data_IF_276085652108
#
_entry.id   IF_276085652108
#
_cell.length_a   1.000
_cell.length_b   1.000
_cell.length_c   1.000
_cell.angle_alpha   90.00
_cell.angle_beta   90.00
_cell.angle_gamma   90.00
#
_symmetry.space_group_name_H-M   'P 1'
#
loop_
_entity.id
_entity.type
_entity.pdbx_description
1 polymer ?
#
# COMPACT_ATOMS: atom_id res chain seq x y z
N UNK A 1 -0.48 -19.37 -20.69
CA UNK A 1 -1.19 -18.44 -19.98
C UNK A 1 -0.38 -17.08 -20.18
N UNK A 2 -1.16 -15.86 -20.55
CA UNK A 2 -0.53 -14.50 -20.31
C UNK A 2 -0.21 -14.04 -18.66
N UNK A 3 1.09 -14.06 -18.50
CA UNK A 3 1.71 -13.42 -17.40
C UNK A 3 0.30 -12.45 -16.88
N UNK A 4 0.08 -12.45 -15.33
CA UNK A 4 -0.60 -11.86 -14.34
C UNK A 4 0.62 -10.48 -14.24
N UNK A 5 0.38 -9.37 -14.16
CA UNK A 5 0.87 -8.07 -13.99
C UNK A 5 0.59 -7.46 -13.12
N UNK A 6 1.29 -6.77 -11.86
CA UNK A 6 1.01 -5.78 -11.25
C UNK A 6 2.08 -4.68 -11.50
N UNK A 7 1.32 -3.65 -11.76
CA UNK A 7 2.09 -2.56 -11.68
C UNK A 7 1.84 -1.35 -10.40
N UNK A 8 3.11 -0.87 -9.81
CA UNK A 8 3.25 -0.24 -8.89
C UNK A 8 3.55 1.18 -9.32
N UNK A 9 3.49 2.23 -8.87
CA UNK A 9 3.34 3.27 -9.37
C UNK A 9 3.72 4.59 -8.10
N UNK A 10 4.50 4.55 -7.87
CA UNK A 10 4.94 5.25 -6.59
C UNK A 10 6.35 5.91 -6.20
N UNK A 11 6.85 6.37 -5.05
CA UNK A 11 7.98 7.15 -4.53
C UNK A 11 8.53 5.79 -4.41
N UNK A 12 9.76 6.18 -4.70
CA UNK A 12 11.35 5.24 -4.07
C UNK A 12 11.89 6.08 -3.55
N UNK A 13 12.16 5.67 -1.92
CA UNK A 13 13.24 6.51 -1.25
C UNK A 13 14.34 5.96 -0.59
N UNK A 14 14.97 6.76 -0.31
CA UNK A 14 16.25 6.18 1.06
C UNK A 14 16.04 7.02 2.43
N UNK A 15 15.80 6.37 3.59
CA UNK A 15 15.53 6.47 4.71
C UNK A 15 16.65 6.71 5.48
N UNK A 16 16.97 7.85 5.29
CA UNK A 16 17.94 8.15 6.76
C UNK A 16 17.30 8.17 8.44
N UNK A 17 17.45 7.04 9.00
CA UNK A 17 17.34 6.17 10.43
C UNK A 17 18.36 6.95 11.37
N UNK A 18 17.79 8.33 12.09
CA UNK A 18 18.88 8.69 13.46
C UNK A 18 17.80 8.44 14.77
N UNK A 19 18.67 6.99 15.49
CA UNK A 19 18.20 6.70 16.61
C UNK A 19 18.34 7.58 17.75
N UNK A 20 17.74 8.37 18.49
CA UNK A 20 17.93 9.30 19.85
C UNK A 20 16.95 8.99 21.07
N UNK A 21 18.05 9.33 21.84
CA UNK A 21 17.00 8.87 23.41
C UNK A 21 15.27 9.58 23.59
N UNK A 22 15.59 10.72 22.98
CA UNK A 22 14.26 11.73 22.84
C UNK A 22 14.43 12.03 21.42
N UNK A 23 13.19 12.64 20.83
CA UNK A 23 12.96 13.70 19.73
C UNK A 23 13.31 15.54 20.16
N UNK A 24 14.68 15.54 19.50
CA UNK A 24 15.10 16.93 19.63
C UNK A 24 14.35 18.07 19.83
N UNK A 25 14.40 18.92 20.56
CA UNK A 25 13.08 19.91 21.01
C UNK A 25 13.58 21.32 19.58
N UNK A 26 12.99 22.55 19.51
CA UNK A 26 13.64 23.35 18.19
C UNK A 26 15.01 23.87 18.81
N UNK A 27 15.48 24.01 17.70
CA UNK A 27 16.88 24.68 18.01
C UNK A 27 18.13 24.03 19.04
N UNK A 28 17.91 22.70 19.63
CA UNK A 28 18.98 21.62 20.55
C UNK A 28 19.68 21.09 19.20
N UNK A 29 20.53 20.74 19.60
CA UNK A 29 21.64 19.84 19.32
C UNK A 29 21.77 18.77 20.03
N UNK A 30 21.49 17.55 19.61
CA UNK A 30 21.26 16.02 20.56
C UNK A 30 22.05 15.17 19.94
N UNK A 31 23.38 14.44 20.43
CA UNK A 31 23.89 13.27 20.18
C UNK A 31 23.31 11.87 19.66
N UNK A 32 22.98 11.59 18.53
CA UNK A 32 22.44 10.06 17.81
C UNK A 32 23.15 8.47 18.59
N UNK A 33 22.29 8.04 19.05
CA UNK A 33 22.81 6.49 20.04
C UNK A 33 23.12 6.10 18.68
N UNK A 34 22.23 6.13 17.10
CA UNK A 34 22.90 4.86 15.97
C UNK A 34 22.41 6.09 14.37
N UNK A 35 22.61 5.71 13.28
CA UNK A 35 22.36 6.10 12.19
C UNK A 35 22.59 5.18 11.46
N UNK A 36 21.55 5.08 10.80
CA UNK A 36 21.15 3.80 9.62
C UNK A 36 20.91 4.52 8.23
N UNK A 37 21.55 3.75 6.71
CA UNK A 37 20.35 4.33 5.85
C UNK A 37 19.59 2.57 5.16
N UNK A 38 18.70 3.22 4.83
CA UNK A 38 17.90 1.26 4.07
C UNK A 38 17.10 2.23 3.14
N UNK A 39 16.75 1.17 2.03
CA UNK A 39 15.65 1.35 1.27
C UNK A 39 14.47 2.08 2.23
N UNK A 40 13.66 2.95 1.41
CA UNK A 40 12.48 2.76 1.69
C UNK A 40 11.39 3.71 0.51
N UNK A 41 10.33 4.29 1.17
CA UNK A 41 9.41 4.45 0.23
C UNK A 41 7.92 3.63 0.19
N UNK A 42 6.66 4.00 -0.21
CA UNK A 42 5.91 3.40 0.44
C UNK A 42 5.13 2.38 -1.20
N UNK A 43 5.69 3.01 -2.31
CA UNK A 43 5.78 2.49 -3.60
C UNK A 43 6.97 1.10 -3.66
N UNK A 44 7.97 1.77 -3.07
CA UNK A 44 9.38 0.78 -2.86
C UNK A 44 8.74 -0.82 -2.51
N UNK A 45 7.98 -0.15 -1.00
CA UNK A 45 7.60 -1.19 -0.09
C UNK A 45 6.80 -1.87 -0.53
N UNK A 46 5.82 -1.36 -0.81
CA UNK A 46 4.23 -2.30 -1.60
C UNK A 46 4.88 -3.03 -2.82
N UNK A 47 5.77 -2.40 -3.79
CA UNK A 47 6.33 -3.47 -5.10
C UNK A 47 7.36 -4.43 -4.37
N UNK A 48 8.09 -4.50 -3.51
CA UNK A 48 8.87 -5.44 -2.56
C UNK A 48 7.88 -6.09 -2.03
N UNK A 49 7.03 -6.21 -1.44
CA UNK A 49 6.11 -6.77 -1.00
C UNK A 49 5.14 -7.63 -2.03
N UNK A 50 5.16 -7.25 -2.96
CA UNK A 50 4.28 -7.84 -4.46
C UNK A 50 5.19 -8.96 -4.54
N UNK A 51 6.77 -8.50 -4.42
CA UNK A 51 8.01 -8.82 -5.50
C UNK A 51 7.88 -10.50 -4.24
N UNK A 52 7.72 -10.14 -3.19
CA UNK A 52 8.18 -11.41 -1.99
C UNK A 52 6.96 -12.69 -2.27
N UNK A 53 5.58 -11.71 -1.74
CA UNK A 53 4.60 -12.63 -1.57
C UNK A 53 4.18 -13.27 -2.66
N UNK A 54 3.96 -12.78 -4.08
CA UNK A 54 4.18 -13.41 -5.09
C UNK A 54 4.53 -14.87 -5.29
N UNK A 55 5.60 -14.56 -5.51
CA UNK A 55 7.05 -16.28 -5.41
C UNK A 55 6.57 -17.63 -4.86
N UNK A 56 6.29 -18.40 -5.48
CA UNK A 56 6.40 -19.79 -4.53
C UNK A 56 7.58 -20.29 -4.04
N UNK A 57 7.27 -20.89 -3.11
CA UNK A 57 8.42 -20.96 -2.17
C UNK A 57 9.46 -21.77 -2.20
N UNK A 58 10.89 -20.99 -1.80
CA UNK A 58 11.83 -21.90 -2.45
C UNK A 58 11.72 -23.29 -2.10
N UNK A 59 11.45 -24.43 -3.12
CA UNK A 59 12.04 -25.64 -2.20
C UNK A 59 13.45 -25.91 -2.64
N UNK A 60 14.04 -27.24 -2.01
CA UNK A 60 15.43 -27.42 -2.17
C UNK A 60 15.80 -27.49 -3.53
N UNK A 61 14.90 -27.79 -4.09
CA UNK A 61 14.91 -28.39 -5.97
C UNK A 61 15.07 -27.52 -6.91
N UNK A 62 14.19 -26.28 -6.70
CA UNK A 62 13.82 -25.76 -7.46
C UNK A 62 13.72 -24.20 -6.91
N UNK A 63 14.32 -23.62 -8.09
CA UNK A 63 14.61 -21.63 -7.54
C UNK A 63 12.66 -21.39 -7.51
N UNK A 64 12.51 -20.81 -6.82
CA UNK A 64 11.41 -19.79 -6.43
C UNK A 64 10.22 -19.07 -7.89
N UNK A 65 9.80 -19.66 -8.44
CA UNK A 65 8.76 -19.12 -9.91
C UNK A 65 7.37 -17.97 -9.20
N UNK A 66 7.35 -17.49 -10.26
CA UNK A 66 6.43 -16.55 -10.09
C UNK A 66 5.63 -16.22 -11.23
N UNK A 67 3.71 -16.80 -11.21
CA UNK A 67 2.77 -16.54 -11.96
C UNK A 67 2.43 -14.94 -12.08
N UNK A 68 3.09 -13.83 -11.70
CA UNK A 68 2.26 -12.46 -11.26
C UNK A 68 3.92 -11.85 -11.91
N UNK A 69 4.02 -11.07 -12.26
CA UNK A 69 4.98 -10.24 -13.01
C UNK A 69 4.93 -8.61 -12.59
N UNK A 70 6.25 -8.56 -11.55
CA UNK A 70 5.73 -6.95 -10.83
C UNK A 70 7.20 -5.80 -11.50
N UNK A 71 6.02 -5.06 -11.71
CA UNK A 71 6.55 -3.84 -12.37
C UNK A 71 6.68 -2.71 -11.74
N UNK A 72 7.52 -0.84 -11.55
CA UNK A 72 7.51 -0.55 -10.59
C UNK A 72 7.68 0.62 -11.74
N UNK A 73 6.87 1.89 -11.75
CA UNK A 73 7.10 2.90 -12.49
C UNK A 73 7.35 4.20 -11.50
N UNK A 74 8.44 4.78 -11.41
CA UNK A 74 8.80 5.55 -10.01
C UNK A 74 9.40 6.67 -10.32
N UNK A 75 10.39 7.58 -9.58
CA UNK A 75 11.02 8.38 -9.84
C UNK A 75 13.01 8.08 -8.88
N UNK A 76 13.82 7.92 -9.10
CA UNK A 76 15.01 7.87 -8.51
C UNK A 76 15.92 8.76 -8.94
N UNK A 77 16.91 9.82 -7.91
CA UNK A 77 17.63 10.50 -8.06
C UNK A 77 19.36 9.94 -9.11
N UNK A 78 19.96 10.73 -9.34
CA UNK A 78 20.98 10.13 -10.05
C UNK A 78 22.38 10.56 -8.80
N UNK A 79 21.79 10.57 -7.85
CA UNK A 79 22.92 11.09 -6.34
C UNK A 79 23.49 9.25 -6.37
N UNK A 80 23.98 9.33 -4.80
CA UNK A 80 24.67 7.92 -4.54
C UNK A 80 23.25 7.16 -3.78
N UNK A 81 22.57 7.76 -3.87
CA UNK A 81 21.44 6.78 -2.96
C UNK A 81 20.51 5.93 -4.20
N UNK A 82 20.26 6.65 -5.57
CA UNK A 82 19.82 5.99 -6.53
C UNK A 82 20.22 4.36 -7.23
N UNK A 83 21.39 4.01 -7.52
CA UNK A 83 22.00 3.10 -8.38
C UNK A 83 21.49 2.12 -7.28
N UNK A 84 21.92 1.99 -6.07
CA UNK A 84 21.84 1.23 -4.88
C UNK A 84 20.26 0.69 -4.56
N UNK A 85 19.71 1.21 -4.82
CA UNK A 85 18.07 1.65 -4.52
C UNK A 85 17.49 0.45 -5.80
N UNK A 86 18.16 1.50 -6.77
CA UNK A 86 17.30 0.29 -7.95
C UNK A 86 17.66 -1.45 -8.28
N UNK A 87 19.14 -1.44 -7.78
CA UNK A 87 19.89 -2.03 -7.69
C UNK A 87 19.08 -3.44 -7.13
N UNK A 88 19.30 -3.41 -6.04
CA UNK A 88 18.34 -3.45 -4.58
C UNK A 88 16.64 -4.57 -5.18
N UNK A 89 16.21 -3.83 -5.70
CA UNK A 89 14.45 -3.48 -6.24
C UNK A 89 14.74 -4.56 -7.44
N UNK A 90 16.23 -4.42 -8.29
CA UNK A 90 16.21 -5.54 -9.43
C UNK A 90 16.27 -6.79 -9.02
N UNK A 91 16.99 -7.45 -7.61
CA UNK A 91 17.66 -8.51 -7.02
C UNK A 91 16.22 -9.00 -6.69
N UNK A 92 15.18 -7.96 -6.12
CA UNK A 92 13.90 -8.74 -5.84
C UNK A 92 13.24 -9.12 -6.72
N UNK A 93 13.31 -9.14 -8.30
CA UNK A 93 12.90 -9.33 -9.38
C UNK A 93 11.76 -8.58 -9.91
N UNK A 94 12.06 -7.07 -9.37
CA UNK A 94 11.36 -5.76 -9.90
C UNK A 94 11.78 -5.37 -11.64
N UNK A 95 10.78 -5.36 -12.32
CA UNK A 95 10.90 -4.56 -13.49
C UNK A 95 10.91 -3.27 -13.27
N UNK A 96 11.86 -2.58 -13.12
CA UNK A 96 11.75 -0.83 -12.90
C UNK A 96 12.24 0.41 -13.61
N UNK A 97 11.43 0.95 -14.26
CA UNK A 97 10.98 2.03 -15.47
C UNK A 97 11.38 3.35 -14.35
N UNK A 98 12.11 3.80 -14.47
CA UNK A 98 12.33 5.65 -13.78
C UNK A 98 11.94 6.55 -14.45
N UNK A 99 10.85 7.22 -14.02
CA UNK A 99 10.43 8.57 -14.16
C UNK A 99 9.77 9.46 -13.22
N UNK A 100 10.30 10.72 -13.03
CA UNK A 100 9.18 12.03 -12.34
C UNK A 100 7.99 11.97 -12.46
N UNK A 101 6.94 11.03 -11.53
CA UNK A 101 5.64 11.45 -11.70
C UNK A 101 5.12 12.31 -11.46
N UNK A 102 4.73 13.84 -11.49
CA UNK A 102 3.67 14.66 -11.55
C UNK A 102 1.99 14.22 -11.14
N UNK A 103 1.72 14.76 -10.12
CA UNK A 103 0.34 14.47 -9.51
C UNK A 103 -0.56 14.65 -11.52
N UNK A 104 -0.39 15.53 -12.21
CA UNK A 104 -1.47 15.43 -13.51
C UNK A 104 -0.91 14.15 -14.38
N UNK A 105 0.18 13.56 -14.16
CA UNK A 105 0.66 12.25 -14.80
C UNK A 105 -0.30 11.03 -14.02
N UNK A 106 -0.55 10.85 -12.48
CA UNK A 106 -1.03 10.24 -11.94
C UNK A 106 -2.61 10.34 -12.50
N UNK A 107 -3.05 11.19 -12.25
CA UNK A 107 -4.75 11.75 -13.56
C UNK A 107 -5.17 11.34 -14.37
N UNK A 108 -3.75 11.57 -15.17
CA UNK A 108 -4.12 10.85 -16.32
C UNK A 108 -3.53 9.35 -16.89
N UNK A 109 -3.00 8.72 -15.62
CA UNK A 109 -3.16 7.07 -15.56
C UNK A 109 -4.35 6.77 -15.05
N UNK A 110 -4.92 7.00 -13.77
CA UNK A 110 -6.35 6.36 -13.59
C UNK A 110 -7.14 6.55 -14.90
N UNK A 111 -7.25 7.97 -15.58
CA UNK A 111 -8.30 7.72 -16.49
C UNK A 111 -7.81 6.63 -17.50
N UNK A 112 -7.05 6.63 -17.74
CA UNK A 112 -6.21 5.69 -19.05
C UNK A 112 -6.57 4.67 -18.52
N UNK A 113 -6.32 3.99 -17.47
CA UNK A 113 -6.28 2.34 -16.48
C UNK A 113 -8.21 2.29 -17.10
N UNK A 114 -8.98 3.45 -16.35
CA UNK A 114 -10.24 3.14 -16.42
C UNK A 114 -11.02 2.66 -17.99
N UNK A 115 -10.61 3.55 -18.78
CA UNK A 115 -10.74 3.68 -19.86
C UNK A 115 -10.07 2.20 -21.03
N UNK A 116 -9.22 1.52 -20.49
CA UNK A 116 -8.32 0.24 -20.73
C UNK A 116 -9.11 -1.26 -19.49
N UNK A 117 -9.49 -0.27 -18.69
CA UNK A 117 -10.62 -1.52 -17.52
C UNK A 117 -9.52 -2.40 -17.42
N UNK A 118 -8.71 -1.61 -16.62
CA UNK A 118 -7.47 -1.95 -15.57
C UNK A 118 -8.08 -1.84 -14.67
N UNK A 119 -8.12 -2.67 -13.31
CA UNK A 119 -7.93 -2.90 -12.53
C UNK A 119 -7.19 -1.12 -11.58
N UNK A 120 -7.98 -0.83 -10.60
CA UNK A 120 -6.80 0.33 -10.41
C UNK A 120 -6.87 0.29 -9.04
N UNK A 121 -5.61 -0.05 -7.86
CA UNK A 121 -5.51 -0.07 -6.37
C UNK A 121 -4.49 1.41 -6.03
N UNK A 122 -5.50 2.51 -5.54
CA UNK A 122 -5.10 3.58 -4.43
C UNK A 122 -4.70 2.95 -3.08
N UNK A 123 -3.75 3.41 -2.85
CA UNK A 123 -2.95 3.78 -1.41
C UNK A 123 -2.60 5.34 -1.61
N UNK A 124 -3.26 6.44 -1.41
CA UNK A 124 -3.41 7.59 -1.46
C UNK A 124 -1.80 8.21 -0.39
N UNK A 125 -0.85 8.23 -0.91
CA UNK A 125 0.07 8.43 0.38
C UNK A 125 1.23 9.43 0.01
N UNK A 126 1.19 10.64 -0.12
CA UNK A 126 1.12 11.40 1.35
C UNK A 126 -0.72 11.48 0.50
N UNK A 127 -1.67 11.61 1.59
CA UNK A 127 -2.95 12.37 1.40
C UNK A 127 -2.99 13.28 0.42
N UNK A 128 -3.69 13.47 -0.49
CA UNK A 128 -3.69 14.42 -1.27
C UNK A 128 -5.40 14.67 -1.73
N UNK A 129 -5.99 15.43 -1.57
CA UNK A 129 -7.45 15.48 -1.93
C UNK A 129 -7.42 14.99 -3.72
N UNK A 130 -8.36 14.29 -3.74
CA UNK A 130 -8.02 13.97 -4.75
C UNK A 130 -9.35 14.84 -5.86
N UNK A 131 -9.56 14.97 -7.23
CA UNK A 131 -10.87 15.63 -8.31
C UNK A 131 -11.86 14.71 -7.90
N UNK A 132 -12.76 14.90 -8.01
CA UNK A 132 -14.42 13.92 -7.35
C UNK A 132 -14.44 12.64 -8.80
N UNK A 133 -13.36 13.42 -10.19
CA UNK A 133 -14.09 12.64 -11.31
C UNK A 133 -13.23 11.37 -11.32
N UNK A 134 -12.11 11.38 -10.68
CA UNK A 134 -11.78 10.07 -10.65
C UNK A 134 -11.66 9.02 -9.64
N UNK A 135 -12.53 9.20 -8.48
CA UNK A 135 -12.87 7.94 -7.73
C UNK A 135 -14.07 6.86 -8.70
N UNK A 136 -14.54 7.09 -9.56
CA UNK A 136 -15.12 6.26 -10.67
C UNK A 136 -14.11 5.29 -11.35
N UNK A 137 -12.63 5.67 -11.45
CA UNK A 137 -11.81 4.81 -11.78
C UNK A 137 -10.92 4.03 -10.76
N UNK A 138 -10.87 4.14 -9.60
CA UNK A 138 -10.63 3.86 -8.69
C UNK A 138 -11.49 2.12 -8.24
N UNK A 139 -10.60 0.82 -8.63
CA UNK A 139 -11.31 0.07 -8.42
C UNK A 139 -11.25 -0.51 -6.50
N UNK A 140 -9.60 -0.18 -6.17
CA UNK A 140 -9.81 -0.91 -4.71
C UNK A 140 -9.04 0.40 -3.99
N UNK A 141 -9.63 1.05 -3.36
CA UNK A 141 -9.14 2.38 -2.22
C UNK A 141 -8.92 1.80 -0.82
N UNK A 142 -7.44 1.78 -0.77
CA UNK A 142 -6.79 1.37 0.51
C UNK A 142 -6.48 2.55 1.40
N UNK A 143 -7.18 3.11 2.69
CA UNK A 143 -6.73 4.34 3.34
C UNK A 143 -6.10 3.77 4.82
N UNK A 144 -5.64 4.50 5.25
CA UNK A 144 -5.66 4.64 6.92
C UNK A 144 -6.81 5.40 7.60
N UNK A 145 -7.30 5.44 8.40
CA UNK A 145 -7.77 6.57 9.81
C UNK A 145 -7.64 7.92 9.48
N UNK A 146 -6.48 7.79 9.38
CA UNK A 146 -6.02 9.64 8.92
C UNK A 146 -6.05 10.43 7.37
N UNK A 147 -5.83 9.02 6.72
CA UNK A 147 -5.96 9.70 5.30
C UNK A 147 -6.88 9.44 4.77
N UNK A 148 -8.05 8.62 5.58
CA UNK A 148 -9.81 8.67 4.89
C UNK A 148 -10.13 9.59 6.15
N UNK A 149 -9.63 9.99 7.55
CA UNK A 149 -10.16 11.64 7.39
C UNK A 149 -10.27 12.50 6.80
N UNK A 150 -8.92 13.14 6.14
CA UNK A 150 -8.33 13.93 5.26
C UNK A 150 -9.37 14.09 3.89
N UNK A 151 -9.40 12.30 2.93
CA UNK A 151 -10.19 12.66 1.52
C UNK A 151 -11.35 12.81 1.94
N UNK A 152 -12.35 12.76 3.29
CA UNK A 152 -13.66 13.02 3.14
C UNK A 152 -13.79 14.44 4.32
N UNK A 153 -12.67 15.16 3.94
CA UNK A 153 -12.79 16.80 5.46
C UNK A 153 -13.12 16.33 6.81
N UNK A 154 -12.98 15.08 7.23
CA UNK A 154 -13.10 14.88 8.52
C UNK A 154 -11.53 15.06 9.40
N UNK A 155 -11.84 15.71 10.87
CA UNK A 155 -10.82 15.38 11.67
C UNK A 155 -10.39 14.34 11.97
N UNK A 156 -9.10 13.64 12.94
CA UNK A 156 -8.72 12.61 12.67
C UNK A 156 -9.33 12.30 14.16
N UNK A 157 -9.18 12.88 15.73
CA UNK A 157 -10.24 12.88 16.67
C UNK A 157 -11.80 12.86 16.46
N UNK A 158 -12.04 12.91 14.88
CA UNK A 158 -13.93 12.48 14.54
C UNK A 158 -13.86 11.06 14.52
N UNK A 159 -12.75 10.74 13.75
CA UNK A 159 -12.89 9.05 13.01
C UNK A 159 -12.27 8.21 14.41
N UNK A 160 -11.33 8.76 15.43
CA UNK A 160 -11.02 8.14 16.12
C UNK A 160 -11.89 8.10 17.55
N UNK A 161 -12.95 8.31 17.31
CA UNK A 161 -13.62 8.33 18.68
C UNK A 161 -14.15 6.89 18.64
N UNK A 162 -14.16 6.32 19.81
CA UNK A 162 -14.44 4.78 19.72
C UNK A 162 -15.61 4.62 19.26
N UNK A 163 -17.14 5.12 19.63
CA UNK A 163 -17.91 4.32 18.34
C UNK A 163 -18.25 5.16 17.04
N UNK A 164 -17.47 5.32 16.47
CA UNK A 164 -17.02 6.12 15.21
C UNK A 164 -17.93 5.18 13.78
N UNK A 165 -18.56 5.27 13.64
CA UNK A 165 -19.56 4.16 12.36
C UNK A 165 -18.53 4.62 10.95
N UNK A 166 -17.17 3.66 10.61
CA UNK A 166 -17.15 3.82 9.50
C UNK A 166 -17.68 3.24 8.70
N UNK A 167 -19.25 2.99 8.60
CA UNK A 167 -20.20 3.18 7.32
C UNK A 167 -20.08 4.27 6.51
N UNK A 168 -20.32 4.88 7.57
CA UNK A 168 -19.96 6.43 6.61
C UNK A 168 -19.16 7.28 5.81
N UNK A 169 -17.95 6.92 5.94
CA UNK A 169 -16.75 6.97 4.99
C UNK A 169 -16.51 6.11 3.84
N UNK A 170 -16.86 4.84 4.35
CA UNK A 170 -17.18 3.70 3.39
C UNK A 170 -18.23 4.32 1.93
N UNK A 171 -19.28 4.22 2.77
CA UNK A 171 -20.69 4.59 1.68
C UNK A 171 -20.48 5.78 0.76
N UNK A 172 -19.53 6.95 1.56
CA UNK A 172 -18.94 8.32 0.89
C UNK A 172 -18.43 7.58 -0.23
N UNK A 173 -17.36 7.21 -0.22
CA UNK A 173 -16.31 6.58 -1.18
C UNK A 173 -17.25 5.90 -2.13
N UNK A 174 -18.13 4.84 -1.93
CA UNK A 174 -18.93 3.83 -2.60
C UNK A 174 -19.55 4.91 -3.60
N UNK A 175 -20.45 5.88 -3.28
CA UNK A 175 -20.94 7.10 -3.48
C UNK A 175 -20.50 7.12 -4.76
N UNK A 176 -19.12 8.03 -4.45
CA UNK A 176 -18.09 8.69 -5.16
C UNK A 176 -17.71 7.72 -6.75
N UNK A 177 -18.49 6.32 -6.36
CA UNK A 177 -18.10 5.25 -7.60
C UNK A 177 -16.57 4.55 -7.66
N UNK A 178 -16.10 4.29 -5.97
CA UNK A 178 -15.13 3.56 -5.79
C UNK A 178 -15.46 1.65 -5.72
N UNK A 179 -15.21 0.61 -6.26
CA UNK A 179 -15.75 -0.24 -6.21
C UNK A 179 -15.38 -1.26 -5.10
N UNK A 180 -14.30 -1.29 -4.14
CA UNK A 180 -13.59 -1.71 -2.99
C UNK A 180 -13.15 -0.61 -2.03
N UNK A 181 -13.52 -0.32 -1.15
CA UNK A 181 -12.90 0.33 -0.06
C UNK A 181 -12.88 -0.93 1.33
N UNK A 182 -11.13 -0.28 1.51
CA UNK A 182 -10.69 -1.18 2.79
C UNK A 182 -10.40 0.58 3.31
N UNK A 183 -10.25 0.41 4.99
CA UNK A 183 -10.05 1.13 5.72
C UNK A 183 -9.04 0.51 6.84
N UNK A 184 -7.90 1.03 6.99
CA UNK A 184 -7.07 0.04 8.05
C UNK A 184 -6.86 0.73 8.97
N UNK A 185 -7.16 -0.15 10.10
CA UNK A 185 -7.19 0.35 11.63
C UNK A 185 -6.34 0.49 12.77
N UNK A 186 -5.14 0.16 12.03
CA UNK A 186 -3.54 -0.21 13.11
C UNK A 186 -4.23 -2.14 13.60
N UNK A 187 -3.82 -1.39 15.18
CA UNK A 187 -3.98 -2.34 15.27
C UNK A 187 -5.54 -3.42 16.09
N UNK A 188 -6.53 -2.30 15.50
CA UNK A 188 -7.54 -2.71 15.33
C UNK A 188 -8.46 -4.04 14.71
N UNK A 189 -7.19 -3.64 13.22
CA UNK A 189 -7.96 -4.53 12.24
C UNK A 189 -8.30 -3.60 11.25
N UNK A 190 -9.19 -4.08 10.14
CA UNK A 190 -9.33 -3.30 8.83
C UNK A 190 -10.93 -3.15 9.06
N UNK A 191 -11.61 -2.37 8.72
CA UNK A 191 -12.83 -2.60 8.28
C UNK A 191 -12.97 -2.53 6.44
N UNK A 192 -13.84 -2.90 5.61
CA UNK A 192 -14.28 -2.87 4.34
C UNK A 192 -15.89 -2.97 3.83
N UNK A 193 -15.74 -2.61 2.53
CA UNK A 193 -17.27 -2.93 1.78
C UNK A 193 -16.84 -2.92 0.63
N UNK A 194 -17.44 -3.31 -0.39
CA UNK A 194 -17.87 -3.12 -2.36
C UNK A 194 -19.34 -2.94 -1.92
N UNK A 195 -19.52 -2.18 -3.68
CA UNK A 195 -20.81 -2.00 -3.90
C UNK A 195 -21.90 -2.52 -4.25
N UNK A 196 -21.57 -3.69 -3.79
CA UNK A 196 -23.13 -5.18 -3.34
C UNK A 196 -23.23 -5.20 -2.31
N UNK A 197 -22.07 -4.60 -1.32
CA UNK A 197 -22.56 -5.40 0.14
C UNK A 197 -23.46 -4.31 0.94
N UNK A 198 -24.51 -4.98 1.94
CA UNK A 198 -25.43 -4.12 2.58
C UNK A 198 -25.15 -3.48 3.70
N UNK A 199 -23.96 -3.90 3.86
CA UNK A 199 -23.16 -3.42 5.14
C UNK A 199 -21.58 -3.54 4.80
N UNK A 200 -20.49 -2.64 6.28
CA UNK A 200 -19.31 -3.23 5.76
C UNK A 200 -18.63 -4.53 6.51
N UNK A 201 -17.97 -5.01 6.41
CA UNK A 201 -17.57 -6.18 7.10
C UNK A 201 -16.06 -5.83 7.84
N UNK A 202 -15.40 -6.89 8.83
CA UNK A 202 -14.44 -6.18 9.66
C UNK A 202 -13.97 -7.44 9.98
N UNK A 203 -12.59 -7.06 9.74
CA UNK A 203 -11.83 -8.00 10.15
C UNK A 203 -10.43 -7.72 11.37
N UNK A 204 -10.66 -8.30 12.27
CA UNK A 204 -9.74 -7.59 13.08
C UNK A 204 -7.75 -8.47 13.00
N UNK A 205 -6.99 -7.24 13.26
CA UNK A 205 -5.87 -7.60 13.41
C UNK A 205 -5.62 -8.64 14.26
N UNK A 206 -4.90 -9.39 13.34
CA UNK A 206 -3.92 -10.40 14.44
C UNK A 206 -2.92 -10.04 15.33
N UNK A 207 -2.73 -10.64 16.73
CA UNK A 207 -1.98 -10.41 17.72
C UNK A 207 -0.48 -10.73 17.77
N UNK A 208 0.24 -9.89 17.14
CA UNK A 208 2.03 -10.08 17.50
C UNK A 208 2.31 -10.03 19.25
N UNK A 209 2.82 -11.16 19.43
CA UNK A 209 3.50 -10.75 20.76
C UNK A 209 4.22 -9.92 21.16
N UNK A 210 5.18 -9.48 19.98
CA UNK A 210 6.07 -8.31 19.94
C UNK A 210 6.09 -7.24 19.39
N UNK A 211 5.94 -5.89 18.70
CA UNK A 211 5.70 -4.95 18.41
C UNK A 211 6.96 -4.90 18.32
N UNK A 212 8.30 -4.85 17.19
CA UNK A 212 9.23 -4.04 17.40
C UNK A 212 9.63 -2.86 16.58
N UNK A 213 8.85 -2.84 15.29
CA UNK A 213 8.87 -2.05 14.07
C UNK A 213 7.29 -2.23 13.62
N UNK A 214 6.65 -1.06 13.46
CA UNK A 214 5.85 -1.01 12.80
C UNK A 214 5.26 -0.38 11.17
N UNK A 215 6.77 -0.18 11.16
CA UNK A 215 7.20 0.68 9.71
C UNK A 215 6.81 0.08 8.57
N UNK A 216 6.47 0.61 7.27
CA UNK A 216 5.70 0.10 6.37
C UNK A 216 5.08 -1.64 6.57
N UNK A 217 4.03 -1.41 7.57
CA UNK A 217 3.33 -2.58 8.06
C UNK A 217 2.28 -2.28 6.92
N UNK A 218 1.42 -1.20 6.71
CA UNK A 218 0.51 -0.81 5.64
C UNK A 218 0.98 -1.37 4.38
N UNK A 219 2.22 -1.05 4.23
CA UNK A 219 2.85 -1.05 2.35
C UNK A 219 2.80 -2.62 2.56
N UNK A 220 2.98 -3.56 3.38
CA UNK A 220 2.84 -4.75 3.37
C UNK A 220 1.95 -5.38 3.12
N UNK A 221 0.80 -5.11 3.84
CA UNK A 221 -0.55 -5.33 3.93
C UNK A 221 -1.45 -4.98 2.11
N UNK A 222 -0.99 -3.69 1.84
CA UNK A 222 -1.39 -3.50 0.49
C UNK A 222 -0.88 -4.31 -0.67
N UNK A 223 0.42 -4.37 -0.53
CA UNK A 223 1.61 -5.44 -1.51
C UNK A 223 0.60 -7.05 -1.42
N UNK A 224 0.46 -7.50 -0.14
CA UNK A 224 -0.55 -8.95 0.14
C UNK A 224 -1.50 -8.85 -0.16
N UNK A 225 -2.77 -7.75 -0.31
CA UNK A 225 -3.36 -7.56 -0.53
C UNK A 225 -3.73 -7.64 -2.09
N UNK A 226 -3.22 -6.56 -2.71
CA UNK A 226 -2.70 -7.17 -4.50
C UNK A 226 -2.29 -8.37 -4.89
N UNK A 227 -1.63 -9.13 -4.44
CA UNK A 227 -1.11 -10.57 -4.75
C UNK A 227 -2.51 -11.07 -4.75
N UNK A 228 -3.50 -11.38 -3.45
CA UNK A 228 -3.92 -11.43 -3.15
C UNK A 228 -5.76 -12.15 -4.67
N UNK A 229 -5.86 -10.66 -4.74
CA UNK A 229 -6.49 -9.88 -5.70
C UNK A 229 -6.70 -10.57 -7.27
N UNK A 230 -5.42 -10.59 -7.32
CA UNK A 230 -4.82 -11.03 -8.59
C UNK A 230 -4.79 -12.26 -8.87
N UNK A 231 -4.68 -13.32 -7.94
CA UNK A 231 -4.49 -14.88 -7.52
C UNK A 231 -5.94 -15.28 -7.83
N UNK A 232 -6.65 -14.77 -7.22
CA UNK A 232 -8.13 -14.84 -7.96
C UNK A 232 -8.88 -14.75 -9.16
N UNK A 233 -7.90 -13.98 -9.52
CA UNK A 233 -8.65 -13.43 -11.00
C UNK A 233 -9.03 -12.23 -11.35
N UNK A 234 -9.01 -11.37 -10.18
CA UNK A 234 -9.23 -10.10 -10.42
C UNK A 234 -10.97 -10.46 -10.38
N UNK A 235 -11.97 -10.41 -9.58
CA UNK A 235 -13.28 -10.65 -9.88
C UNK A 235 -14.03 -9.35 -9.35
N UNK A 236 -13.24 -8.40 -9.15
CA UNK A 236 -13.57 -6.29 -9.14
C UNK A 236 -14.38 -6.51 -7.58
N UNK A 237 -15.04 -7.41 -7.16
CA UNK A 237 -14.88 -7.16 -5.49
C UNK A 237 -14.58 -8.11 -4.59
N UNK A 238 -14.48 -7.62 -3.56
CA UNK A 238 -13.43 -8.30 -2.47
C UNK A 238 -13.77 -8.83 -1.49
N UNK A 239 -13.53 -9.73 -0.38
CA UNK A 239 -14.56 -10.26 0.82
C UNK A 239 -13.70 -10.32 1.54
N UNK A 240 -13.90 -10.98 3.21
CA UNK A 240 -12.66 -10.81 4.21
C UNK A 240 -11.44 -12.07 3.88
N UNK A 241 -11.69 -12.76 3.03
CA UNK A 241 -10.89 -13.62 2.59
C UNK A 241 -9.40 -12.54 2.36
N UNK A 242 -9.66 -11.80 1.09
CA UNK A 242 -8.85 -10.76 0.80
C UNK A 242 -7.78 -9.77 1.64
N UNK A 243 -8.69 -9.76 2.82
CA UNK A 243 -8.21 -8.77 3.70
C UNK A 243 -7.93 -9.37 4.89
N UNK A 244 -8.36 -10.32 5.44
CA UNK A 244 -7.50 -11.49 5.93
C UNK A 244 -5.91 -11.93 5.85
N UNK A 245 -5.14 -11.27 5.74
CA UNK A 245 -3.78 -11.02 5.23
C UNK A 245 -2.78 -11.61 6.44
N UNK A 246 -3.23 -12.94 6.50
CA UNK A 246 -2.32 -14.13 7.84
C UNK A 246 -0.90 -13.26 6.74
N UNK A 247 -0.10 -12.70 7.53
CA UNK A 247 1.37 -13.38 7.25
C UNK A 247 1.71 -14.71 7.83
N UNK A 248 1.32 -15.52 6.77
CA UNK A 248 1.79 -16.91 7.22
C UNK A 248 2.86 -17.21 8.48
N UNK A 249 2.47 -17.49 9.71
CA UNK A 249 3.23 -17.73 10.89
C UNK A 249 4.50 -18.44 10.45
N UNK A 250 4.46 -19.25 8.89
CA UNK A 250 5.48 -19.96 8.79
C UNK A 250 6.64 -19.18 7.75
N UNK A 251 6.12 -17.93 7.85
CA UNK A 251 7.38 -17.13 7.03
C UNK A 251 7.65 -15.89 7.53
N UNK A 252 8.21 -15.97 9.19
CA UNK A 252 9.05 -15.40 10.27
C UNK A 252 9.98 -16.13 10.12
#
# INVERSE_FOLDING_TARGET
MSSKTITIIGSLNVDLVTVTPRVPSGGETLTASSFSTGPGGKGANQAVACARLSRSRPTSTSPPTSNIAIKMLGAAGADEFGPPLLAGMAADGIDISSLEIPIPTVLQILKTAKEAKVQVLLNPAPAVKLPEEVYPGITHLIVNETEAALLTNRSVEEVEAPDYDWSTIINEFLCKGVTNVIITLGSKGAVFAHSGMDKPGFVPAEKVAKVVDTTAAGDTFVGAYAVNVVRKGGNGVVGEEDINIRINKDHA
#
